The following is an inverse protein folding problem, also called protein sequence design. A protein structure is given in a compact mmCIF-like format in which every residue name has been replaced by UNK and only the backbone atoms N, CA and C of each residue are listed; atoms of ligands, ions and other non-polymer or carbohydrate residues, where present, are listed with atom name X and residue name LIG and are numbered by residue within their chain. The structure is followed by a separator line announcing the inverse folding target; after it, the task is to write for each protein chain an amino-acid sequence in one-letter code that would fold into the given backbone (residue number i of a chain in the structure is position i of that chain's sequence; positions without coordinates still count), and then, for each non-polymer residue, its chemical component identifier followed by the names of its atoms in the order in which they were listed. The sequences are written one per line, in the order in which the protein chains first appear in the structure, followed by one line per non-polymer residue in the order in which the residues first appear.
data_IF_151979824221
#
_entry.id   IF_151979824221
#
_cell.length_a   1.000
_cell.length_b   1.000
_cell.length_c   1.000
_cell.angle_alpha   90.00
_cell.angle_beta   90.00
_cell.angle_gamma   90.00
#
_symmetry.space_group_name_H-M   'P 1'
#
loop_
_entity.id
_entity.type
_entity.pdbx_description
1 polymer ?
#
# COMPACT_ATOMS: atom_id res chain seq x y z
N UNK A 1 -47.05 12.48 56.09
CA UNK A 1 -45.54 12.98 56.16
C UNK A 1 -44.57 12.31 55.85
N UNK A 2 -44.55 11.99 54.67
CA UNK A 2 -43.68 11.06 54.09
C UNK A 2 -42.40 11.36 54.25
N UNK A 3 -41.52 10.45 54.74
CA UNK A 3 -40.04 10.29 54.80
C UNK A 3 -39.51 9.84 53.76
N UNK A 4 -38.79 10.92 52.79
CA UNK A 4 -37.96 10.03 51.92
C UNK A 4 -36.48 9.58 52.36
N UNK A 5 -36.29 8.63 51.69
CA UNK A 5 -35.58 7.93 51.99
C UNK A 5 -34.56 8.41 51.06
N UNK A 6 -33.50 9.18 50.96
CA UNK A 6 -32.36 9.48 50.53
C UNK A 6 -31.63 8.31 50.71
N UNK A 7 -31.34 7.52 49.43
CA UNK A 7 -30.24 6.82 49.10
C UNK A 7 -29.56 7.32 48.67
N UNK A 8 -28.09 8.22 48.99
CA UNK A 8 -27.42 9.16 48.41
C UNK A 8 -26.41 7.58 48.09
N UNK A 9 -26.51 7.42 46.50
CA UNK A 9 -25.62 6.78 45.69
C UNK A 9 -24.24 7.59 45.69
N UNK A 10 -23.46 7.25 46.42
CA UNK A 10 -21.71 7.39 46.58
C UNK A 10 -21.05 6.40 46.22
N UNK A 11 -21.26 5.70 45.08
CA UNK A 11 -20.49 4.91 44.49
C UNK A 11 -20.38 4.53 42.99
N UNK A 12 -19.41 5.95 42.14
CA UNK A 12 -18.81 5.59 41.00
C UNK A 12 -17.64 7.07 40.96
N UNK A 13 -16.47 6.91 41.16
CA UNK A 13 -15.96 7.81 40.67
C UNK A 13 -15.56 6.96 39.28
N UNK A 14 -16.85 7.66 38.85
CA UNK A 14 -16.28 8.03 37.11
C UNK A 14 -14.76 9.33 36.62
N UNK A 15 -13.74 7.47 37.01
CA UNK A 15 -12.62 8.21 35.94
C UNK A 15 -12.75 8.70 34.37
N UNK A 16 -13.50 9.43 34.07
CA UNK A 16 -13.38 9.93 32.76
C UNK A 16 -12.30 9.72 32.66
N UNK A 17 -12.06 9.22 31.54
CA UNK A 17 -10.26 9.02 30.67
C UNK A 17 -10.09 9.85 30.24
N UNK A 18 -9.23 10.93 30.53
CA UNK A 18 -8.32 11.98 29.58
C UNK A 18 -8.43 11.47 28.03
N UNK A 19 -9.55 11.94 26.99
CA UNK A 19 -9.41 11.74 25.71
C UNK A 19 -8.37 12.81 25.01
N UNK A 20 -7.23 12.05 25.44
CA UNK A 20 -5.89 13.22 24.80
C UNK A 20 -6.47 12.56 23.12
N UNK A 21 -6.16 13.46 22.36
CA UNK A 21 -5.72 13.69 20.96
C UNK A 21 -4.68 13.15 20.15
N UNK A 22 -5.27 12.20 19.52
CA UNK A 22 -4.10 10.92 18.89
C UNK A 22 -3.16 12.10 18.36
N UNK A 23 -1.86 11.28 18.94
CA UNK A 23 -0.30 12.11 18.57
C UNK A 23 -0.23 11.36 17.05
N UNK A 24 -0.80 11.95 16.31
CA UNK A 24 -0.44 11.40 14.42
C UNK A 24 1.03 11.72 14.51
N UNK A 25 2.00 10.66 14.58
CA UNK A 25 3.65 11.11 13.66
C UNK A 25 3.24 11.37 12.29
N UNK A 26 2.58 12.11 11.46
CA UNK A 26 3.27 13.02 10.14
C UNK A 26 4.19 12.48 9.47
N UNK A 27 5.67 12.92 10.07
CA UNK A 27 7.18 12.89 9.63
C UNK A 27 7.25 11.42 9.04
N UNK A 28 6.85 10.48 10.14
CA UNK A 28 7.05 8.98 9.88
C UNK A 28 6.41 8.57 8.69
N UNK A 29 4.70 8.87 8.30
CA UNK A 29 4.04 8.47 7.02
C UNK A 29 4.53 8.79 6.27
N UNK A 30 4.91 10.72 6.51
CA UNK A 30 5.69 11.09 4.86
C UNK A 30 7.06 10.83 4.76
N UNK A 31 7.57 10.23 5.51
CA UNK A 31 8.85 9.53 5.20
C UNK A 31 9.22 8.55 4.49
N UNK A 32 8.08 7.38 4.62
CA UNK A 32 7.95 5.89 4.42
C UNK A 32 7.57 6.04 3.28
N UNK A 33 6.06 7.14 2.89
CA UNK A 33 5.74 7.25 1.17
C UNK A 33 7.14 7.80 0.34
N UNK A 34 7.81 8.60 0.78
CA UNK A 34 8.49 9.60 -0.12
C UNK A 34 9.46 8.17 -0.59
N UNK A 35 10.45 7.20 0.46
CA UNK A 35 11.32 6.39 0.14
C UNK A 35 10.54 5.27 -0.63
N UNK A 36 8.68 4.80 -0.38
CA UNK A 36 9.10 3.75 -1.54
C UNK A 36 8.23 4.56 -2.67
N UNK A 37 7.87 5.71 -2.62
CA UNK A 37 7.47 6.46 -3.98
C UNK A 37 8.51 6.98 -4.93
N UNK A 38 9.53 7.60 -4.41
CA UNK A 38 10.71 8.25 -5.26
C UNK A 38 11.63 7.00 -5.57
N UNK A 39 11.98 6.01 -4.71
CA UNK A 39 12.59 5.24 -4.78
C UNK A 39 12.31 4.34 -5.89
N UNK A 40 10.99 3.73 -6.17
CA UNK A 40 10.54 3.64 -6.77
C UNK A 40 10.67 3.73 -7.89
N UNK A 41 10.36 5.09 -8.70
CA UNK A 41 10.61 5.64 -10.17
C UNK A 41 11.96 5.97 -10.23
N UNK A 42 12.80 6.43 -9.37
CA UNK A 42 14.12 6.27 -9.64
C UNK A 42 14.80 5.04 -9.98
N UNK A 43 14.79 3.93 -9.15
CA UNK A 43 15.31 2.53 -9.94
C UNK A 43 14.93 2.15 -11.36
N UNK A 44 13.88 2.65 -11.84
CA UNK A 44 12.78 1.94 -12.94
C UNK A 44 12.79 3.32 -14.12
N UNK A 45 13.54 4.26 -13.28
CA UNK A 45 13.94 5.44 -14.53
C UNK A 45 15.08 5.30 -14.59
N UNK A 46 16.17 4.61 -13.66
CA UNK A 46 17.43 4.83 -14.89
C UNK A 46 17.26 3.41 -15.51
N UNK A 47 16.70 2.56 -15.38
CA UNK A 47 16.87 1.67 -16.06
C UNK A 47 16.22 1.69 -17.72
N UNK A 48 15.02 2.40 -18.01
CA UNK A 48 14.28 3.38 -18.71
C UNK A 48 15.24 4.17 -19.66
N UNK A 49 16.05 5.22 -18.94
CA UNK A 49 17.14 6.36 -19.10
C UNK A 49 18.24 5.53 -19.79
N UNK A 50 18.42 4.31 -19.34
CA UNK A 50 19.97 4.08 -19.81
C UNK A 50 19.43 3.42 -21.25
N UNK A 51 18.05 2.31 -21.49
CA UNK A 51 18.00 1.86 -22.63
C UNK A 51 17.49 3.39 -23.73
N UNK A 52 17.27 4.95 -23.45
CA UNK A 52 17.23 5.72 -24.31
C UNK A 52 18.30 5.85 -24.78
N UNK A 53 19.28 6.37 -23.64
CA UNK A 53 20.20 6.80 -23.70
C UNK A 53 21.28 6.38 -24.95
N UNK A 54 21.51 4.92 -24.51
CA UNK A 54 22.31 3.91 -25.19
C UNK A 54 21.85 3.16 -26.00
N UNK A 55 20.89 2.76 -26.22
CA UNK A 55 19.91 2.37 -27.31
C UNK A 55 19.02 3.18 -28.44
N UNK A 56 18.38 3.50 -27.23
CA UNK A 56 17.02 4.51 -28.25
C UNK A 56 17.29 5.89 -28.99
N UNK A 57 17.90 6.64 -28.45
CA UNK A 57 18.67 7.88 -29.35
C UNK A 57 20.02 7.31 -30.39
N UNK A 58 20.94 6.38 -30.32
CA UNK A 58 21.74 6.51 -31.30
C UNK A 58 21.10 5.50 -32.19
N UNK A 59 20.24 4.66 -31.95
CA UNK A 59 19.89 3.70 -33.40
C UNK A 59 18.61 4.08 -34.24
N UNK A 60 17.65 4.80 -33.18
CA UNK A 60 16.46 5.47 -33.88
C UNK A 60 16.16 7.21 -34.11
N UNK A 61 16.66 7.90 -33.00
CA UNK A 61 17.04 9.61 -33.22
C UNK A 61 18.11 9.91 -33.94
N UNK A 62 18.91 9.51 -33.80
CA UNK A 62 19.95 9.81 -34.90
C UNK A 62 20.26 9.56 -35.68
N UNK A 63 19.54 8.90 -36.48
CA UNK A 63 19.67 8.40 -37.87
C UNK A 63 19.53 9.12 -38.67
N UNK A 64 19.90 9.18 -39.94
CA UNK A 64 19.77 9.97 -41.27
C UNK A 64 18.05 10.47 -41.57
N UNK A 65 17.84 9.09 -41.89
CA UNK A 65 16.32 9.33 -42.37
C UNK A 65 15.55 8.16 -41.81
N UNK A 66 14.35 8.23 -41.76
CA UNK A 66 13.40 7.71 -41.11
C UNK A 66 13.10 6.22 -41.91
N UNK A 67 13.34 6.10 -43.23
CA UNK A 67 13.49 4.81 -43.42
C UNK A 67 14.93 3.61 -42.96
N UNK A 68 15.59 4.27 -42.62
CA UNK A 68 16.66 3.57 -41.87
C UNK A 68 16.47 2.85 -40.95
N UNK A 69 15.27 3.30 -40.24
CA UNK A 69 14.57 2.40 -38.35
C UNK A 69 14.09 1.31 -39.04
N UNK A 70 13.62 1.24 -40.13
CA UNK A 70 12.54 -0.23 -41.07
C UNK A 70 13.91 -1.16 -41.59
N UNK A 71 14.93 -0.65 -42.30
CA UNK A 71 15.92 -1.57 -42.96
C UNK A 71 16.83 -1.65 -42.02
N UNK A 72 17.64 -0.86 -41.54
CA UNK A 72 18.78 -1.20 -40.63
C UNK A 72 18.33 -2.64 -39.26
N UNK A 73 19.03 -3.24 -39.37
CA UNK A 73 18.04 -4.29 -38.12
C UNK A 73 18.39 -4.33 -36.93
N UNK A 74 19.29 -3.13 -36.50
CA UNK A 74 19.39 -2.72 -35.18
C UNK A 74 18.79 -1.33 -34.69
N UNK A 75 18.75 -0.63 -35.58
CA UNK A 75 17.61 0.36 -35.52
C UNK A 75 16.04 -0.22 -34.93
N UNK A 76 15.69 -1.13 -36.30
CA UNK A 76 14.45 -1.79 -36.05
C UNK A 76 14.07 -2.56 -34.74
N UNK A 77 15.33 -3.30 -34.55
CA UNK A 77 15.42 -3.60 -32.81
C UNK A 77 14.78 -2.54 -31.99
N UNK A 78 16.07 -1.84 -31.95
CA UNK A 78 15.54 -0.73 -31.03
C UNK A 78 14.31 0.39 -30.79
N UNK A 79 13.85 0.40 -32.57
CA UNK A 79 12.58 0.71 -32.26
C UNK A 79 11.45 -0.34 -31.58
N UNK A 80 11.25 -1.68 -32.30
CA UNK A 80 10.17 -3.05 -31.19
C UNK A 80 10.87 -2.71 -29.72
N UNK A 81 11.78 -2.79 -29.55
CA UNK A 81 12.11 -3.29 -28.06
C UNK A 81 11.50 -1.71 -26.97
N UNK A 82 10.95 -0.60 -27.51
CA UNK A 82 10.93 0.29 -26.97
C UNK A 82 9.36 -0.27 -25.72
N UNK A 83 8.62 -0.28 -26.57
CA UNK A 83 7.69 -1.16 -25.85
C UNK A 83 7.69 -2.41 -24.81
N UNK A 84 8.64 -2.92 -25.24
CA UNK A 84 8.78 -4.34 -23.80
C UNK A 84 9.47 -3.60 -22.71
N UNK A 85 10.61 -2.16 -23.38
CA UNK A 85 11.32 -1.75 -21.74
C UNK A 85 10.14 -0.63 -21.20
N UNK A 86 9.18 -0.50 -21.52
CA UNK A 86 8.20 0.52 -20.85
C UNK A 86 7.54 -0.38 -19.60
N UNK A 87 7.07 -1.72 -20.44
CA UNK A 87 6.70 -2.66 -20.22
C UNK A 87 7.65 -3.43 -18.57
N UNK A 88 8.70 -3.41 -18.99
CA UNK A 88 9.41 -4.17 -17.89
C UNK A 88 9.76 -2.96 -17.27
N UNK A 89 10.35 -1.24 -17.54
CA UNK A 89 10.35 -0.58 -16.31
C UNK A 89 9.58 -0.51 -15.44
N UNK A 90 7.78 -0.37 -15.65
CA UNK A 90 6.43 -0.39 -15.30
C UNK A 90 6.58 -1.96 -14.09
N UNK A 91 6.78 -2.99 -14.58
CA UNK A 91 6.93 -3.94 -13.80
C UNK A 91 8.13 -3.92 -12.86
N UNK A 92 9.31 -3.04 -12.70
CA UNK A 92 10.24 -3.14 -12.19
C UNK A 92 9.90 -2.32 -11.33
N UNK A 93 9.66 -0.78 -10.95
CA UNK A 93 8.71 -0.23 -10.51
C UNK A 93 7.62 -0.84 -9.67
N UNK A 94 7.03 -1.43 -10.09
CA UNK A 94 5.89 -2.25 -8.95
C UNK A 94 6.74 -3.25 -7.99
N UNK A 95 7.50 -3.84 -8.56
CA UNK A 95 8.17 -5.03 -7.71
C UNK A 95 9.04 -4.21 -6.66
N UNK A 96 9.70 -3.23 -6.68
CA UNK A 96 10.48 -2.02 -6.17
C UNK A 96 9.14 -1.35 -4.56
N UNK A 97 8.11 -0.94 -5.25
CA UNK A 97 6.93 -0.80 -4.71
C UNK A 97 6.97 -1.88 -3.51
N UNK A 98 6.37 -3.09 -3.97
CA UNK A 98 6.46 -4.43 -2.97
C UNK A 98 7.62 -4.53 -1.99
N UNK A 99 8.80 -4.37 -2.63
CA UNK A 99 9.92 -4.83 -1.70
C UNK A 99 10.01 -3.98 -0.68
N UNK A 100 9.87 -2.33 -1.15
CA UNK A 100 9.99 -1.38 -0.20
C UNK A 100 9.38 -1.68 1.31
N UNK A 101 7.97 -1.97 0.68
CA UNK A 101 6.75 -2.39 1.62
C UNK A 101 7.10 -3.32 2.46
N UNK A 102 7.15 -4.76 1.51
CA UNK A 102 8.05 -5.54 2.45
C UNK A 102 8.82 -5.39 3.67
N UNK A 103 10.16 -4.55 3.22
CA UNK A 103 11.24 -4.02 4.30
C UNK A 103 9.92 -3.61 5.82
N UNK A 104 9.80 -2.60 5.29
CA UNK A 104 9.24 -1.73 6.04
C UNK A 104 7.68 -2.69 7.20
N UNK A 105 6.97 -2.86 6.50
CA UNK A 105 6.45 -3.85 7.06
C UNK A 105 6.56 -4.99 8.03
N UNK A 106 7.40 -5.72 7.53
CA UNK A 106 8.70 -6.65 8.72
C UNK A 106 9.55 -6.16 9.93
N UNK A 107 9.80 -5.18 9.49
CA UNK A 107 10.51 -3.96 10.44
C UNK A 107 9.43 -3.48 11.54
N UNK A 108 7.88 -2.96 11.03
CA UNK A 108 7.52 -2.62 11.79
C UNK A 108 6.68 -3.89 12.94
N UNK A 109 6.52 -4.95 12.16
CA UNK A 109 5.94 -6.25 12.49
C UNK A 109 6.51 -6.94 13.84
N UNK A 110 8.53 -6.46 13.26
CA UNK A 110 9.19 -7.13 14.40
C UNK A 110 9.52 -6.44 15.56
N UNK A 111 8.86 -5.35 15.63
CA UNK A 111 9.04 -3.60 16.45
C UNK A 111 7.43 -3.81 17.55
N UNK A 112 6.65 -4.11 16.74
CA UNK A 112 5.57 -4.50 17.67
C UNK A 112 4.39 -5.01 17.17
N UNK A 113 4.40 -6.49 17.11
CA UNK A 113 3.45 -7.77 16.10
C UNK A 113 2.20 -6.88 16.10
N UNK A 114 1.54 -7.29 15.68
CA UNK A 114 -0.51 -7.02 15.29
C UNK A 114 -0.71 -7.52 16.45
N UNK A 115 -1.85 -7.22 17.20
CA UNK A 115 -2.59 -7.90 18.03
C UNK A 115 -3.79 -8.21 18.12
N UNK A 116 -5.07 -9.28 17.73
CA UNK A 116 -5.94 -9.57 17.80
C UNK A 116 -6.96 -8.41 19.16
N UNK A 117 -8.04 -8.35 19.23
CA UNK A 117 -9.05 -7.63 20.21
C UNK A 117 -9.30 -6.17 20.48
N UNK A 118 -9.50 -5.25 20.80
CA UNK A 118 -9.85 -4.27 21.08
C UNK A 118 -8.40 -3.13 21.70
N UNK A 119 -8.41 -2.32 20.79
CA UNK A 119 -7.19 -1.39 20.86
C UNK A 119 -7.89 0.23 21.21
N UNK A 120 -7.34 0.52 22.85
CA UNK A 120 -8.41 1.80 23.09
C UNK A 120 -7.48 2.74 22.50
N UNK A 121 -8.60 3.57 21.66
CA UNK A 121 -8.20 4.94 20.91
C UNK A 121 -7.69 6.16 22.00
N UNK A 122 -8.02 5.87 23.05
CA UNK A 122 -8.39 7.19 24.05
C UNK A 122 -6.85 7.34 24.65
N UNK A 123 -6.21 6.06 24.42
CA UNK A 123 -4.92 5.35 25.51
C UNK A 123 -4.10 5.48 24.39
N UNK A 124 -3.09 6.35 24.77
CA UNK A 124 -1.63 6.64 23.49
C UNK A 124 -0.70 4.81 23.48
N UNK A 125 -0.70 4.06 22.92
CA UNK A 125 0.02 2.60 23.00
C UNK A 125 0.73 2.51 21.75
N UNK A 126 1.84 1.73 22.10
CA UNK A 126 2.41 1.70 21.00
C UNK A 126 2.18 0.61 19.67
N UNK A 127 0.27 -0.21 20.44
CA UNK A 127 -0.04 -0.55 19.56
C UNK A 127 -0.54 0.14 18.73
N UNK A 128 -1.29 1.10 18.90
CA UNK A 128 -2.24 2.00 17.83
C UNK A 128 -1.36 3.05 17.07
N UNK A 129 -0.20 3.26 17.37
CA UNK A 129 0.92 4.11 16.63
C UNK A 129 1.03 3.13 15.20
N UNK A 130 1.93 1.45 15.98
CA UNK A 130 1.97 1.21 14.60
C UNK A 130 0.99 0.16 13.74
N UNK A 131 -0.52 0.42 13.83
CA UNK A 131 -1.08 0.22 13.54
C UNK A 131 -1.33 0.96 12.13
N UNK A 132 -1.58 2.58 12.77
CA UNK A 132 -1.70 3.60 12.35
C UNK A 132 -0.81 3.80 11.11
N UNK A 133 0.60 3.99 11.13
CA UNK A 133 1.54 3.64 10.42
C UNK A 133 1.65 2.33 9.09
N UNK A 134 1.05 1.49 9.69
CA UNK A 134 1.23 0.42 8.41
C UNK A 134 -0.01 0.31 7.92
N UNK A 135 -1.05 0.95 8.00
CA UNK A 135 -2.25 1.50 7.67
C UNK A 135 -1.96 2.38 6.16
N UNK A 136 -0.92 3.39 6.76
CA UNK A 136 -0.55 4.05 6.19
C UNK A 136 0.27 3.86 4.97
N UNK A 137 1.04 2.83 5.13
CA UNK A 137 2.27 2.64 4.58
C UNK A 137 1.45 1.35 3.44
N UNK A 138 0.76 0.81 3.12
CA UNK A 138 -0.21 -0.41 2.55
C UNK A 138 -1.09 0.69 1.68
N UNK A 139 -1.57 1.59 1.75
CA UNK A 139 -2.48 2.49 0.52
C UNK A 139 -1.47 2.85 -0.27
N UNK A 140 -0.03 3.26 -0.47
CA UNK A 140 0.43 3.83 -1.39
C UNK A 140 0.98 2.28 -2.52
N UNK A 141 0.80 1.55 -1.81
CA UNK A 141 1.08 0.08 -2.59
C UNK A 141 -0.02 -0.29 -3.29
N UNK A 142 -0.90 -0.32 -2.62
CA UNK A 142 -2.73 -0.75 -2.89
C UNK A 142 -2.99 -0.24 -3.99
N UNK A 143 -3.04 1.56 -3.77
CA UNK A 143 -3.34 2.29 -5.05
C UNK A 143 -2.12 1.95 -6.13
N UNK A 144 -0.79 1.90 -6.47
CA UNK A 144 -0.39 1.66 -7.66
C UNK A 144 -0.53 0.53 -8.11
N UNK A 145 -0.90 -1.11 -7.55
CA UNK A 145 -1.02 -2.02 -7.92
C UNK A 145 -2.91 -2.19 -8.21
N UNK A 146 -3.82 -2.03 -7.52
CA UNK A 146 -5.63 -1.67 -8.21
C UNK A 146 -5.66 -0.80 -8.66
N UNK A 147 -4.79 0.10 -9.28
CA UNK A 147 -5.48 1.72 -9.74
C UNK A 147 -4.33 1.15 -11.25
N UNK A 148 -4.08 0.52 -11.33
CA UNK A 148 -2.11 -0.16 -12.07
C UNK A 148 -3.11 -0.70 -13.42
N UNK A 149 -1.88 -0.59 -14.47
CA UNK A 149 -2.45 -1.48 -15.63
C UNK A 149 -2.75 -2.54 -15.16
N UNK A 150 -1.99 -3.45 -14.37
CA UNK A 150 -2.16 -5.01 -14.50
C UNK A 150 -2.87 -4.76 -12.52
N UNK A 151 -4.50 -4.83 -12.72
CA UNK A 151 -5.00 -5.08 -11.57
C UNK A 151 -4.65 -6.62 -10.60
N UNK A 152 -4.58 -7.17 -10.92
CA UNK A 152 -4.64 -8.75 -10.96
C UNK A 152 -3.22 -8.98 -10.24
N UNK A 153 -2.58 -7.93 -10.35
CA UNK A 153 -0.92 -8.38 -9.12
C UNK A 153 -0.97 -7.67 -7.54
N UNK A 154 -2.36 -7.11 -7.32
CA UNK A 154 -2.59 -6.70 -6.23
C UNK A 154 -2.64 -8.02 -5.21
N UNK A 155 -3.29 -9.09 -5.76
CA UNK A 155 -2.86 -10.29 -4.99
C UNK A 155 -1.71 -11.05 -4.61
N UNK A 156 -0.55 -11.01 -6.13
CA UNK A 156 0.75 -10.78 -5.59
C UNK A 156 1.08 -10.07 -4.23
N UNK A 157 0.94 -8.64 -4.34
CA UNK A 157 1.60 -7.81 -3.59
C UNK A 157 1.05 -7.87 -2.37
N UNK A 158 -0.21 -8.00 -1.83
CA UNK A 158 -0.86 -8.24 -1.00
C UNK A 158 -0.25 -9.63 -0.05
N UNK A 159 0.08 -10.67 -0.54
CA UNK A 159 0.66 -11.89 -0.41
C UNK A 159 1.78 -11.98 -0.36
N UNK A 160 2.81 -11.05 -1.22
CA UNK A 160 4.54 -10.65 -0.61
C UNK A 160 5.00 -9.62 0.19
N UNK A 161 4.32 -8.92 0.06
CA UNK A 161 4.63 -7.48 1.76
C UNK A 161 4.40 -8.41 3.00
N UNK A 162 3.40 -9.62 3.05
CA UNK A 162 2.55 -10.17 3.94
C UNK A 162 1.82 -9.83 4.67
N UNK A 163 0.75 -8.53 4.21
CA UNK A 163 -0.08 -8.22 4.95
C UNK A 163 -1.55 -8.91 4.72
N UNK A 164 -2.09 -9.84 4.29
CA UNK A 164 -3.35 -10.56 4.28
C UNK A 164 -2.96 -12.51 3.40
N UNK A 165 -3.64 -12.85 3.31
CA UNK A 165 -4.07 -14.11 2.92
C UNK A 165 -4.65 -14.38 1.79
N UNK A 166 -4.48 -14.25 0.27
CA UNK A 166 -5.53 -14.24 -0.74
C UNK A 166 -5.33 -15.48 -1.55
N UNK A 167 -6.21 -16.15 -1.58
CA UNK A 167 -5.99 -17.74 -2.11
C UNK A 167 -5.79 -17.81 -3.70
N UNK A 168 -5.49 -18.82 -4.30
CA UNK A 168 -5.51 -18.87 -5.97
C UNK A 168 -6.81 -18.41 -6.27
N UNK A 169 -6.91 -18.13 -7.99
CA UNK A 169 -8.26 -18.14 -8.64
C UNK A 169 -9.55 -16.70 -8.25
N UNK A 170 -8.71 -16.20 -6.99
CA UNK A 170 -9.59 -14.99 -6.42
C UNK A 170 -8.98 -13.06 -6.83
N UNK A 171 -10.20 -12.69 -7.46
CA UNK A 171 -9.38 -11.10 -8.03
C UNK A 171 -10.50 -10.19 -6.96
N UNK A 172 -9.28 -9.32 -6.20
CA UNK A 172 -9.84 -8.16 -5.61
C UNK A 172 -9.60 -6.60 -6.93
N UNK A 173 -11.09 -6.22 -7.04
CA UNK A 173 -11.05 -5.01 -7.38
C UNK A 173 -11.31 -3.79 -6.09
N UNK A 174 -11.03 -2.49 -6.97
CA UNK A 174 -10.96 -1.28 -5.95
C UNK A 174 -12.03 -1.58 -4.64
N UNK A 175 -11.40 -1.78 -3.40
CA UNK A 175 -12.35 -1.86 -2.78
C UNK A 175 -11.61 -1.18 -1.22
N UNK A 176 -12.97 -0.51 -0.77
CA UNK A 176 -12.54 0.83 0.36
C UNK A 176 -11.74 0.88 1.29
N UNK A 177 -11.88 -0.38 2.26
CA UNK A 177 -10.67 -0.69 3.81
C UNK A 177 -10.11 -2.21 3.29
N UNK A 178 -9.69 -2.55 2.24
CA UNK A 178 -8.90 -3.78 1.93
C UNK A 178 -7.71 -3.26 2.13
N UNK A 179 -7.11 -3.54 3.42
CA UNK A 179 -5.82 -3.09 3.49
C UNK A 179 -4.78 -4.25 4.51
N UNK A 180 -5.29 -4.71 5.74
CA UNK A 180 -4.53 -5.67 6.22
C UNK A 180 -5.37 -6.55 6.99
N UNK A 181 -4.16 -7.69 7.19
CA UNK A 181 -4.78 -9.16 7.86
C UNK A 181 -6.14 -10.17 7.23
N UNK A 182 -6.26 -9.59 6.04
CA UNK A 182 -7.85 -10.14 5.17
C UNK A 182 -7.46 -11.37 4.70
N UNK A 183 -8.37 -12.44 4.50
CA UNK A 183 -7.78 -13.94 4.52
C UNK A 183 -8.83 -14.06 3.23
N UNK A 184 -8.87 -14.28 1.80
CA UNK A 184 -9.41 -14.48 0.86
C UNK A 184 -9.44 -15.40 0.39
N UNK A 185 -10.71 -16.70 0.07
CA UNK A 185 -10.87 -17.83 0.08
C UNK A 185 -10.48 -18.25 -1.19
N UNK A 186 -10.46 -19.65 -2.45
CA UNK A 186 -10.32 -19.76 -3.93
C UNK A 186 -11.24 -19.12 -4.65
N UNK A 187 -10.79 -18.93 -5.80
CA UNK A 187 -12.15 -18.47 -6.56
C UNK A 187 -12.79 -17.38 -5.80
N UNK A 188 -12.63 -16.08 -5.64
CA UNK A 188 -13.64 -15.20 -4.48
C UNK A 188 -13.38 -14.33 -5.09
N UNK A 189 -14.62 -13.11 -5.90
CA UNK A 189 -14.36 -12.33 -6.55
C UNK A 189 -14.83 -10.69 -5.61
N UNK A 190 -14.04 -9.99 -4.84
CA UNK A 190 -14.12 -9.14 -4.34
C UNK A 190 -14.38 -7.33 -5.22
N UNK A 191 -15.50 -7.18 -5.33
CA UNK A 191 -15.98 -6.18 -6.76
C UNK A 191 -15.64 -4.70 -6.12
N UNK A 192 -15.81 -3.76 -6.91
CA UNK A 192 -15.56 -2.24 -6.29
C UNK A 192 -16.30 -1.95 -5.72
N UNK A 193 -15.78 -1.20 -4.64
CA UNK A 193 -16.39 -0.39 -3.76
C UNK A 193 -16.87 -1.38 -2.53
N UNK A 194 -16.83 -2.89 -2.62
CA UNK A 194 -16.60 -3.61 -1.60
C UNK A 194 -16.16 -2.88 -0.24
N UNK A 195 -16.23 -3.46 0.92
CA UNK A 195 -15.56 -2.84 2.41
C UNK A 195 -15.14 -4.41 3.26
N UNK A 196 -14.15 -4.84 2.99
CA UNK A 196 -13.27 -5.77 3.16
C UNK A 196 -12.15 -5.42 4.10
N UNK A 197 -12.79 -5.72 6.10
CA UNK A 197 -12.01 -5.22 6.79
C UNK A 197 -11.38 -6.32 7.76
N UNK A 198 -10.55 -6.31 8.55
CA UNK A 198 -10.45 -7.09 9.92
C UNK A 198 -10.32 -6.10 10.52
N UNK A 199 -10.58 -5.50 10.74
CA UNK A 199 -10.96 -4.21 12.04
C UNK A 199 -12.16 -3.24 11.40
N UNK A 200 -12.91 -2.83 12.84
CA UNK A 200 -13.62 -1.54 12.00
C UNK A 200 -13.74 -0.47 13.28
N UNK A 201 -13.41 0.58 13.22
CA UNK A 201 -13.20 1.57 13.93
C UNK A 201 -14.36 1.94 14.25
N UNK A 202 -15.14 1.95 15.54
CA UNK A 202 -16.25 2.34 16.63
C UNK A 202 -16.08 4.26 16.49
N UNK A 203 -16.60 4.86 15.76
CA UNK A 203 -16.85 5.87 15.90
C UNK A 203 -18.14 6.42 16.65
N UNK A 204 -18.11 7.51 17.30
CA UNK A 204 -19.43 8.19 18.11
C UNK A 204 -20.71 8.26 17.30
N UNK A 205 -20.46 8.07 16.09
CA UNK A 205 -21.29 8.53 14.79
C UNK A 205 -21.39 7.51 13.63
N UNK A 206 -20.75 6.21 13.71
CA UNK A 206 -21.04 5.22 12.90
C UNK A 206 -19.16 5.84 12.22
#
# INVERSE_FOLDING_TARGET
MLDEIEVSDTGNSDTEVSKEKINLQFHWYLSIFFVIYYLSYVVSGIIFMSYVIYVFIPYVLLVDNLIVIFTNLYSLLAFIALPLVIILSYLSRLFIVGLITRVFWRFTEKRSPTKDGIIPRNIPSKTANYYHIRSFMIKYGKNAFMKGVFPWLSNWYFNFVGTGIIRRGSTLEESVVTDKHINVGKNCYVGVNSALSSHFVEGTFG
#
